data_IF_136302690048
#
_entry.id   IF_136302690048
#
_cell.length_a   1.000
_cell.length_b   1.000
_cell.length_c   1.000
_cell.angle_alpha   90.00
_cell.angle_beta   90.00
_cell.angle_gamma   90.00
#
_symmetry.space_group_name_H-M   'P 1'
#
loop_
_entity.id
_entity.type
_entity.pdbx_description
1 polymer ?
#
# COMPACT_ATOMS: atom_id res chain seq x y z
N UNK A 1 -22.16 -0.14 10.01
CA UNK A 1 -20.87 1.04 9.50
C UNK A 1 -20.00 0.12 8.73
N UNK A 2 -20.08 0.09 7.49
CA UNK A 2 -18.97 -0.72 7.14
C UNK A 2 -17.89 -0.58 6.19
N UNK A 3 -16.49 0.04 7.19
CA UNK A 3 -15.23 0.60 6.44
C UNK A 3 -14.94 -0.20 5.19
N UNK A 4 -15.44 0.29 4.41
CA UNK A 4 -14.94 -0.11 3.25
C UNK A 4 -13.36 0.11 2.54
N UNK A 5 -12.52 -0.76 2.69
CA UNK A 5 -11.11 -0.30 2.57
C UNK A 5 -10.63 0.17 1.11
N UNK A 6 -9.68 1.18 1.02
CA UNK A 6 -9.94 1.69 -0.75
C UNK A 6 -9.46 0.36 -1.26
N UNK A 7 -9.45 0.08 -2.51
CA UNK A 7 -8.75 -1.09 -3.49
C UNK A 7 -7.86 -0.27 -4.38
N UNK A 8 -6.77 -1.22 -4.22
CA UNK A 8 -5.61 -0.51 -4.72
C UNK A 8 -5.62 -0.25 -6.05
N UNK A 9 -4.66 0.98 -6.54
CA UNK A 9 -5.22 1.66 -7.87
C UNK A 9 -4.60 0.90 -8.85
N UNK A 10 -5.22 0.91 -10.09
CA UNK A 10 -4.94 0.22 -11.28
C UNK A 10 -4.11 1.22 -11.22
N UNK A 11 -2.55 0.87 -12.17
CA UNK A 11 -1.63 2.17 -12.16
C UNK A 11 -1.42 2.07 -14.03
N UNK A 12 -2.11 3.55 -14.33
CA UNK A 12 -2.04 3.75 -15.26
C UNK A 12 -0.71 4.16 -15.98
N UNK A 13 -0.05 4.59 -16.25
CA UNK A 13 1.27 4.92 -17.38
C UNK A 13 0.80 6.42 -17.63
N UNK A 14 0.98 7.33 -17.08
CA UNK A 14 1.01 8.52 -17.15
C UNK A 14 2.43 9.01 -18.00
N UNK A 15 2.20 9.67 -19.54
CA UNK A 15 2.91 9.87 -20.42
C UNK A 15 2.86 11.24 -20.41
N UNK A 16 3.77 12.34 -20.57
CA UNK A 16 3.71 13.70 -20.45
C UNK A 16 3.38 13.92 -22.10
N UNK A 17 2.64 15.06 -22.44
CA UNK A 17 2.36 15.31 -23.71
C UNK A 17 3.05 15.81 -24.79
N UNK A 18 4.33 14.97 -24.40
CA UNK A 18 5.54 15.07 -25.57
C UNK A 18 6.26 13.97 -25.65
N UNK A 19 5.37 12.93 -24.79
CA UNK A 19 6.04 11.53 -25.21
C UNK A 19 6.80 10.99 -23.99
N UNK A 20 7.26 11.83 -23.49
CA UNK A 20 8.59 11.13 -22.39
C UNK A 20 8.11 10.50 -21.44
N UNK A 21 8.98 9.21 -20.66
CA UNK A 21 8.78 8.60 -19.61
C UNK A 21 9.22 9.42 -18.38
N UNK A 22 8.28 9.90 -17.30
CA UNK A 22 8.73 10.39 -16.29
C UNK A 22 9.62 9.39 -15.53
N UNK A 23 10.76 9.24 -15.18
CA UNK A 23 11.48 8.95 -14.33
C UNK A 23 11.44 9.54 -12.72
N UNK A 24 11.29 8.70 -11.58
CA UNK A 24 10.59 8.56 -10.35
C UNK A 24 12.01 7.91 -10.35
N UNK A 25 13.24 8.80 -9.35
CA UNK A 25 13.90 8.32 -8.25
C UNK A 25 13.93 8.48 -7.41
N UNK A 26 13.95 7.20 -6.15
CA UNK A 26 13.66 6.88 -4.54
C UNK A 26 14.53 7.71 -3.86
N UNK A 27 15.06 8.18 -3.12
CA UNK A 27 15.55 8.73 -2.37
C UNK A 27 15.31 8.17 -1.08
N UNK A 28 16.04 7.29 -0.52
CA UNK A 28 16.10 7.17 1.16
C UNK A 28 17.09 7.78 1.56
N UNK A 29 15.99 8.08 3.20
CA UNK A 29 17.37 8.45 4.22
C UNK A 29 18.13 7.43 4.85
N UNK A 30 19.86 8.37 4.49
CA UNK A 30 20.73 7.73 5.07
C UNK A 30 20.51 7.80 7.01
N UNK A 31 20.71 7.52 7.83
CA UNK A 31 20.74 7.48 9.39
C UNK A 31 22.30 7.72 9.21
N UNK A 32 22.88 8.71 9.96
CA UNK A 32 24.30 8.42 10.36
C UNK A 32 24.48 8.91 12.02
N UNK A 33 25.59 8.30 12.47
CA UNK A 33 25.34 8.21 13.81
C UNK A 33 25.79 9.12 14.75
N UNK A 34 25.73 9.16 16.41
CA UNK A 34 26.43 9.84 16.95
C UNK A 34 27.73 9.67 17.60
N UNK A 35 28.89 10.74 17.63
CA UNK A 35 29.82 10.68 18.13
C UNK A 35 29.91 11.48 19.12
N UNK A 36 30.97 11.45 20.32
CA UNK A 36 31.45 11.74 21.49
C UNK A 36 32.59 13.24 21.70
N UNK A 37 32.20 13.74 22.80
CA UNK A 37 33.39 14.31 23.38
C UNK A 37 34.59 14.58 22.65
N UNK A 38 34.98 16.25 22.92
CA UNK A 38 36.40 16.97 23.58
C UNK A 38 36.36 17.80 24.10
N UNK A 39 37.09 18.34 25.26
CA UNK A 39 36.98 19.11 25.84
C UNK A 39 38.18 20.00 25.83
N UNK A 40 38.16 21.51 25.74
CA UNK A 40 39.61 22.05 25.80
C UNK A 40 39.23 23.73 25.31
N UNK A 41 39.56 24.37 26.59
CA UNK A 41 40.41 25.78 26.06
C UNK A 41 39.20 27.29 26.59
N UNK A 42 39.28 27.55 27.54
CA UNK A 42 38.89 28.88 28.00
C UNK A 42 39.72 29.82 27.98
N UNK A 43 39.68 30.97 27.42
CA UNK A 43 39.98 32.34 27.62
C UNK A 43 39.48 33.50 28.69
N UNK A 44 39.41 33.61 29.55
CA UNK A 44 39.54 34.81 30.02
C UNK A 44 38.13 36.10 30.12
N UNK A 45 37.59 35.90 31.03
CA UNK A 45 36.36 36.67 31.31
C UNK A 45 36.90 38.60 30.76
N UNK A 46 36.44 39.10 29.97
CA UNK A 46 35.98 40.32 30.11
C UNK A 46 34.54 40.83 30.24
N UNK A 47 34.08 41.22 31.29
CA UNK A 47 32.98 41.99 31.79
C UNK A 47 31.79 42.83 31.15
N UNK A 48 31.28 42.30 30.07
CA UNK A 48 30.36 43.16 29.04
C UNK A 48 29.39 43.69 30.21
N UNK A 49 28.56 45.05 29.98
CA UNK A 49 27.98 46.23 30.77
C UNK A 49 26.80 45.72 31.64
N UNK A 50 26.40 46.08 32.22
CA UNK A 50 24.49 45.91 32.45
C UNK A 50 23.31 46.16 31.09
N UNK A 51 24.05 46.67 30.20
CA UNK A 51 23.05 47.35 29.16
C UNK A 51 22.79 46.21 27.85
N UNK A 52 24.15 44.79 28.28
CA UNK A 52 23.64 43.80 27.00
C UNK A 52 23.33 42.56 27.38
N UNK A 53 23.37 42.49 29.01
CA UNK A 53 22.56 41.65 29.45
C UNK A 53 21.34 41.24 29.40
N UNK A 54 20.61 43.09 28.95
CA UNK A 54 18.98 43.14 28.60
C UNK A 54 18.66 43.02 27.35
N UNK A 55 19.33 43.14 26.14
CA UNK A 55 19.12 42.81 25.36
C UNK A 55 19.55 41.20 25.08
N UNK A 56 20.40 40.24 25.60
CA UNK A 56 20.26 38.76 25.06
C UNK A 56 18.95 38.33 26.43
N UNK A 57 18.73 38.87 27.26
CA UNK A 57 17.44 38.46 27.96
C UNK A 57 16.46 38.26 27.03
N UNK A 58 16.04 39.43 26.04
CA UNK A 58 14.83 39.93 25.53
C UNK A 58 14.94 38.86 24.00
N UNK A 59 15.94 38.60 23.59
CA UNK A 59 16.44 37.66 22.45
C UNK A 59 16.03 36.24 22.99
N UNK A 60 15.79 35.42 24.34
CA UNK A 60 16.28 34.13 24.85
C UNK A 60 14.53 33.49 24.65
N UNK A 61 14.01 34.88 24.96
CA UNK A 61 11.68 34.41 25.17
C UNK A 61 11.58 34.48 23.68
N UNK A 62 11.89 35.01 22.43
CA UNK A 62 11.58 35.19 20.96
C UNK A 62 11.98 34.23 20.61
N UNK A 63 12.73 33.16 20.86
CA UNK A 63 12.86 32.25 19.96
C UNK A 63 12.02 30.54 19.67
N UNK A 64 11.21 30.90 20.62
CA UNK A 64 10.53 29.30 21.18
C UNK A 64 9.40 29.16 20.20
N UNK A 65 8.95 30.26 19.01
CA UNK A 65 7.69 29.90 18.39
C UNK A 65 7.94 30.47 16.94
N UNK A 66 9.66 30.09 16.29
CA UNK A 66 9.79 29.65 14.92
C UNK A 66 9.18 28.21 14.42
N UNK A 67 7.90 28.05 14.29
CA UNK A 67 7.44 26.90 13.76
C UNK A 67 7.84 27.41 12.01
N UNK A 68 9.24 26.43 11.66
CA UNK A 68 9.67 26.63 10.49
C UNK A 68 8.34 26.59 9.31
N UNK A 69 8.79 27.76 8.64
CA UNK A 69 6.85 27.71 7.42
C UNK A 69 7.83 26.88 5.98
N UNK A 70 8.33 26.04 6.31
CA UNK A 70 9.21 24.63 5.75
C UNK A 70 7.88 23.71 6.26
N UNK A 71 7.81 23.46 7.02
CA UNK A 71 6.70 22.28 7.81
C UNK A 71 5.52 22.65 7.70
N UNK A 72 4.75 23.32 7.23
CA UNK A 72 3.00 24.05 6.39
C UNK A 72 2.86 22.73 5.64
N UNK A 73 1.78 21.96 5.77
CA UNK A 73 1.42 21.05 4.81
C UNK A 73 0.64 22.28 3.36
N UNK A 74 -0.04 23.00 4.11
CA UNK A 74 -0.77 24.22 3.66
C UNK A 74 0.02 24.52 2.51
N UNK A 75 1.24 24.82 2.78
CA UNK A 75 2.10 25.70 1.62
C UNK A 75 1.82 25.18 0.22
N UNK A 76 1.73 24.24 0.06
CA UNK A 76 0.95 23.48 -1.40
C UNK A 76 0.24 23.60 -2.14
N UNK A 77 -1.42 23.52 -0.94
CA UNK A 77 -2.77 23.34 -1.55
C UNK A 77 -2.77 24.46 -2.68
N UNK A 78 -3.18 24.19 -3.81
CA UNK A 78 -3.71 25.24 -4.69
C UNK A 78 -4.51 26.05 -4.36
N UNK A 79 -5.31 26.48 -3.20
CA UNK A 79 -5.79 27.29 -2.50
C UNK A 79 -5.20 28.54 -2.19
N UNK A 80 -3.71 28.72 -1.97
CA UNK A 80 -2.82 29.29 -1.57
C UNK A 80 -2.11 30.12 -3.04
N UNK A 81 -2.03 29.34 -4.15
CA UNK A 81 -1.60 30.20 -5.50
C UNK A 81 -3.30 30.50 -6.00
N UNK A 82 -4.23 30.39 -5.34
CA UNK A 82 -5.24 31.26 -6.06
C UNK A 82 -5.85 32.48 -5.30
N UNK A 83 -5.00 32.89 -3.95
CA UNK A 83 -5.47 34.32 -3.41
C UNK A 83 -5.07 35.72 -4.83
N UNK A 84 -6.27 36.31 -4.33
CA UNK A 84 -5.94 37.29 -5.42
C UNK A 84 -6.93 37.26 -6.57
N UNK A 85 -7.43 36.09 -6.84
CA UNK A 85 -8.37 35.44 -7.96
C UNK A 85 -9.55 35.44 -7.58
N UNK A 86 -10.87 36.48 -7.80
CA UNK A 86 -11.84 36.83 -7.41
C UNK A 86 -12.77 35.24 -7.46
N UNK A 87 -12.87 34.21 -7.89
CA UNK A 87 -13.40 32.83 -8.26
C UNK A 87 -12.53 31.70 -7.45
N UNK A 88 -11.12 32.42 -7.52
CA UNK A 88 -10.67 30.96 -6.84
C UNK A 88 -10.56 29.20 -7.90
N UNK A 89 -10.65 29.54 -9.12
CA UNK A 89 -10.70 28.72 -10.22
C UNK A 89 -12.04 27.71 -10.39
N UNK A 90 -13.21 28.09 -9.65
CA UNK A 90 -14.17 27.66 -9.60
C UNK A 90 -14.92 28.15 -10.98
N UNK A 91 -14.54 28.91 -11.94
CA UNK A 91 -15.19 29.87 -12.55
C UNK A 91 -16.47 31.08 -12.60
N UNK A 92 -15.83 32.39 -12.98
CA UNK A 92 -16.70 33.42 -12.86
C UNK A 92 -18.41 33.37 -12.85
N UNK A 93 -18.88 32.73 -14.04
CA UNK A 93 -20.34 32.36 -14.98
C UNK A 93 -20.98 31.41 -14.05
N UNK A 94 -20.81 30.05 -14.10
CA UNK A 94 -21.35 28.91 -13.47
C UNK A 94 -21.33 28.77 -12.10
N UNK A 95 -20.48 29.66 -10.90
CA UNK A 95 -20.27 29.70 -9.73
C UNK A 95 -20.19 28.39 -8.78
N UNK A 96 -19.02 28.10 -7.67
CA UNK A 96 -19.27 27.07 -7.13
C UNK A 96 -19.99 27.26 -6.26
N UNK A 97 -20.98 26.22 -6.27
CA UNK A 97 -22.26 25.68 -5.34
C UNK A 97 -21.95 23.93 -5.24
N UNK A 98 -22.96 23.88 -3.87
CA UNK A 98 -22.77 22.88 -2.75
C UNK A 98 -22.65 21.54 -3.40
N UNK A 99 -23.98 21.78 -4.34
CA UNK A 99 -24.41 20.66 -4.71
C UNK A 99 -25.03 20.34 -5.58
N UNK A 100 -24.85 20.38 -7.02
CA UNK A 100 -25.73 21.50 -8.27
C UNK A 100 -26.27 20.13 -8.51
N UNK A 101 -25.62 18.32 -8.87
CA UNK A 101 -26.42 17.82 -9.60
C UNK A 101 -26.77 16.60 -8.24
N UNK A 102 -27.22 16.91 -6.78
CA UNK A 102 -27.45 15.98 -6.15
C UNK A 102 -26.21 15.64 -5.49
N UNK A 103 -26.63 14.74 -3.88
CA UNK A 103 -25.44 14.59 -3.06
C UNK A 103 -25.20 12.72 -3.59
N UNK A 104 -23.65 12.43 -3.12
CA UNK A 104 -23.54 11.10 -3.31
C UNK A 104 -23.47 11.10 -4.68
N UNK A 105 -24.58 9.48 -4.57
CA UNK A 105 -24.78 8.78 -5.99
C UNK A 105 -26.16 9.03 -6.37
N UNK A 106 -26.96 10.07 -6.28
CA UNK A 106 -27.84 10.42 -6.78
C UNK A 106 -27.93 10.85 -8.25
N UNK A 107 -29.32 10.56 -9.00
CA UNK A 107 -29.35 10.84 -10.14
C UNK A 107 -28.51 9.09 -11.41
N UNK A 108 -28.50 8.53 -11.02
CA UNK A 108 -27.34 7.57 -11.23
C UNK A 108 -28.30 6.78 -12.54
N UNK A 109 -29.48 7.09 -12.41
CA UNK A 109 -30.29 6.95 -13.75
C UNK A 109 -30.85 8.10 -14.69
N UNK A 110 -30.79 9.02 -13.77
CA UNK A 110 -31.58 10.05 -14.50
C UNK A 110 -30.61 10.93 -15.10
N UNK A 111 -30.41 11.88 -14.52
CA UNK A 111 -29.30 13.22 -15.42
C UNK A 111 -27.78 12.79 -14.96
N UNK A 112 -27.50 11.79 -14.01
CA UNK A 112 -25.99 10.75 -13.82
C UNK A 112 -26.22 9.31 -15.03
N UNK A 113 -26.84 9.06 -15.47
CA UNK A 113 -27.17 8.06 -16.12
C UNK A 113 -25.98 7.87 -17.35
N UNK A 114 -25.27 8.94 -17.73
CA UNK A 114 -24.30 8.65 -19.06
C UNK A 114 -23.01 7.84 -18.28
N UNK A 115 -22.66 9.04 -17.37
CA UNK A 115 -21.69 7.62 -16.32
C UNK A 115 -21.52 6.70 -15.79
N UNK A 116 -22.93 5.97 -15.71
CA UNK A 116 -22.95 4.74 -14.91
C UNK A 116 -22.73 4.14 -15.97
N UNK A 117 -23.94 4.25 -16.72
CA UNK A 117 -23.61 3.08 -18.50
C UNK A 117 -22.43 3.37 -19.05
N UNK A 118 -21.81 4.31 -18.93
CA UNK A 118 -20.21 4.40 -19.48
C UNK A 118 -18.86 3.29 -18.58
N UNK A 119 -18.74 3.85 -17.19
CA UNK A 119 -17.82 3.47 -16.42
C UNK A 119 -18.33 2.33 -15.57
N UNK A 120 -19.67 2.06 -15.15
CA UNK A 120 -20.02 1.04 -14.05
C UNK A 120 -21.33 0.68 -14.25
N UNK A 121 -20.70 -0.17 -15.63
CA UNK A 121 -22.10 -1.37 -16.20
C UNK A 121 -22.41 -2.68 -15.41
N UNK A 122 -23.84 -2.65 -15.34
CA UNK A 122 -24.16 -3.80 -14.18
C UNK A 122 -24.25 -3.16 -12.80
N UNK A 123 -23.97 -1.52 -12.57
CA UNK A 123 -24.53 -1.02 -11.22
C UNK A 123 -25.61 -1.29 -10.82
N UNK A 124 -26.65 -1.55 -11.64
CA UNK A 124 -28.31 -0.85 -11.24
C UNK A 124 -28.84 -2.63 -11.49
N UNK A 125 -29.71 -3.20 -10.60
CA UNK A 125 -30.22 -4.56 -10.72
C UNK A 125 -30.06 -5.21 -9.78
N UNK A 126 -30.55 -6.53 -9.40
CA UNK A 126 -30.45 -7.38 -8.87
C UNK A 126 -29.82 -8.87 -9.59
N UNK A 127 -28.86 -9.44 -8.65
CA UNK A 127 -28.38 -10.68 -9.54
C UNK A 127 -28.24 -11.52 -8.03
N UNK A 128 -28.46 -12.78 -8.78
CA UNK A 128 -27.99 -13.90 -7.53
C UNK A 128 -29.18 -14.06 -6.17
N UNK A 129 -28.51 -15.04 -5.59
CA UNK A 129 -29.62 -15.48 -4.24
C UNK A 129 -28.48 -14.81 -2.63
N UNK A 130 -29.71 -14.17 -2.30
CA UNK A 130 -29.13 -13.92 -0.62
C UNK A 130 -29.07 -15.13 -0.11
N UNK A 131 -27.35 -14.98 0.75
CA UNK A 131 -27.15 -15.78 1.51
C UNK A 131 -27.12 -14.75 3.13
N UNK A 132 -27.83 -15.07 3.75
CA UNK A 132 -27.74 -14.39 5.35
C UNK A 132 -26.63 -15.33 6.03
N UNK A 133 -26.16 -14.59 7.16
CA UNK A 133 -25.30 -14.52 8.15
C UNK A 133 -23.63 -15.41 7.11
N UNK A 134 -23.40 -14.74 6.33
CA UNK A 134 -22.17 -15.57 5.47
C UNK A 134 -21.03 -15.10 7.11
N UNK A 135 -20.87 -16.32 7.31
CA UNK A 135 -19.39 -16.03 8.40
C UNK A 135 -18.34 -16.47 7.44
N UNK A 136 -17.23 -15.76 7.15
CA UNK A 136 -16.19 -15.54 6.05
C UNK A 136 -15.42 -17.23 6.46
N UNK A 137 -15.32 -17.14 7.91
CA UNK A 137 -14.11 -18.12 8.12
C UNK A 137 -14.19 -19.67 7.68
N UNK A 138 -15.97 -19.72 7.54
CA UNK A 138 -16.12 -21.24 6.73
C UNK A 138 -15.59 -20.91 5.29
N UNK A 139 -15.47 -20.44 4.67
CA UNK A 139 -15.48 -20.26 3.21
C UNK A 139 -13.55 -19.48 2.92
N UNK A 140 -12.67 -19.78 4.15
CA UNK A 140 -12.02 -19.44 4.49
C UNK A 140 -10.55 -20.62 3.72
N UNK A 141 -10.51 -20.16 2.34
CA UNK A 141 -9.55 -21.32 1.49
C UNK A 141 -8.88 -20.42 0.70
N UNK A 142 -7.34 -19.51 0.77
CA UNK A 142 -6.48 -19.07 0.49
C UNK A 142 -5.62 -20.01 -0.47
N UNK A 143 -5.55 -19.63 -1.89
CA UNK A 143 -4.58 -20.38 -2.64
C UNK A 143 -3.15 -19.94 -3.12
N UNK A 144 -2.42 -21.17 -3.11
CA UNK A 144 -1.13 -21.30 -3.60
C UNK A 144 -1.26 -22.12 -5.12
N UNK A 145 -0.63 -21.84 -5.68
CA UNK A 145 -0.20 -22.56 -7.09
C UNK A 145 0.81 -23.44 -6.94
N UNK A 146 1.11 -24.51 -7.66
CA UNK A 146 2.16 -25.47 -7.35
C UNK A 146 3.67 -24.73 -7.89
N UNK A 147 3.83 -23.21 -8.57
CA UNK A 147 5.06 -22.67 -8.99
C UNK A 147 5.36 -22.13 -7.81
N UNK A 148 4.86 -22.04 -6.45
CA UNK A 148 5.50 -21.08 -5.44
C UNK A 148 5.71 -22.21 -4.18
N UNK A 149 5.36 -23.48 -4.59
CA UNK A 149 5.48 -24.46 -3.02
C UNK A 149 6.88 -24.40 -2.62
N UNK A 150 7.78 -24.41 -3.76
CA UNK A 150 9.31 -24.48 -3.59
C UNK A 150 9.86 -23.32 -2.76
N UNK A 151 9.08 -22.15 -3.18
CA UNK A 151 9.14 -20.91 -2.37
C UNK A 151 8.85 -21.20 -0.61
N UNK A 152 8.21 -21.75 -0.12
CA UNK A 152 7.42 -22.19 1.08
C UNK A 152 8.98 -22.77 1.69
N UNK A 153 9.83 -23.52 1.00
CA UNK A 153 10.97 -24.16 1.97
C UNK A 153 12.51 -23.15 2.12
N UNK A 154 12.59 -22.74 2.90
CA UNK A 154 14.01 -22.76 3.35
C UNK A 154 14.87 -22.83 2.90
N UNK A 155 16.19 -22.26 2.41
CA UNK A 155 16.93 -22.63 1.23
C UNK A 155 17.47 -24.14 1.36
N UNK A 156 18.09 -24.19 2.87
CA UNK A 156 18.84 -25.14 2.69
C UNK A 156 17.97 -26.60 2.40
N UNK A 157 16.94 -27.00 2.79
CA UNK A 157 16.03 -27.79 2.26
C UNK A 157 15.41 -27.92 0.90
N UNK A 158 16.00 -26.76 -0.20
CA UNK A 158 15.43 -26.39 -1.85
C UNK A 158 16.31 -27.58 -2.09
N UNK A 159 17.60 -27.85 -2.06
CA UNK A 159 17.81 -29.19 -2.59
C UNK A 159 18.30 -30.24 -1.24
N UNK A 160 17.78 -31.30 -1.77
CA UNK A 160 17.69 -32.41 -0.45
C UNK A 160 19.10 -32.88 -0.50
N UNK A 161 19.89 -33.01 0.36
CA UNK A 161 21.22 -33.52 0.35
C UNK A 161 20.87 -35.14 0.88
N UNK A 162 20.23 -35.89 -0.22
CA UNK A 162 20.52 -37.19 0.48
C UNK A 162 19.06 -38.09 -0.10
N UNK A 163 18.57 -39.28 1.11
CA UNK A 163 17.34 -40.14 0.58
C UNK A 163 16.11 -39.20 1.58
N UNK A 164 16.42 -37.78 1.80
CA UNK A 164 15.35 -37.29 2.67
C UNK A 164 14.09 -36.61 1.59
N UNK A 165 13.05 -36.69 1.23
CA UNK A 165 12.05 -35.99 0.58
C UNK A 165 11.70 -34.78 1.23
N UNK A 166 11.51 -33.34 0.94
CA UNK A 166 11.02 -32.24 1.45
C UNK A 166 9.42 -32.65 1.28
N UNK A 167 9.11 -32.34 2.80
CA UNK A 167 7.48 -31.74 3.31
C UNK A 167 6.86 -30.44 3.05
N UNK A 168 6.09 -30.47 2.10
CA UNK A 168 5.96 -28.92 2.32
C UNK A 168 4.07 -29.25 2.93
N UNK A 169 4.24 -28.65 3.44
CA UNK A 169 2.98 -28.17 4.83
C UNK A 169 2.41 -26.83 4.26
N UNK A 170 1.34 -27.07 3.33
CA UNK A 170 0.50 -25.45 2.89
C UNK A 170 -0.15 -24.92 3.91
N UNK A 171 -0.62 -26.09 5.00
CA UNK A 171 -1.86 -25.60 5.97
C UNK A 171 -0.93 -24.73 7.29
N UNK A 172 0.02 -25.11 7.50
CA UNK A 172 0.79 -24.10 8.68
C UNK A 172 1.37 -22.94 8.20
N UNK A 173 1.45 -23.00 6.44
CA UNK A 173 1.57 -21.39 5.79
C UNK A 173 0.41 -20.89 5.65
N UNK A 174 -0.94 -21.38 5.88
CA UNK A 174 -1.63 -20.44 5.59
C UNK A 174 -2.79 -20.36 4.34
N UNK A 175 -2.37 -21.50 4.01
CA UNK A 175 -3.35 -21.67 2.48
C UNK A 175 -3.71 -22.89 2.27
N UNK A 176 -5.00 -23.18 1.82
CA UNK A 176 -5.97 -24.02 1.86
C UNK A 176 -6.67 -24.50 0.91
N UNK A 177 -5.85 -24.13 -0.59
CA UNK A 177 -5.83 -24.67 -1.58
C UNK A 177 -4.82 -24.68 -2.50
N UNK A 178 -4.36 -25.90 -3.58
CA UNK A 178 -3.56 -26.16 -4.23
C UNK A 178 -4.23 -25.77 -5.57
N UNK A 179 -3.39 -25.32 -6.16
CA UNK A 179 -3.85 -24.91 -8.08
C UNK A 179 -2.99 -25.20 -8.86
N UNK A 180 -2.52 -25.70 -9.90
CA UNK A 180 -2.14 -26.19 -10.76
C UNK A 180 -0.82 -25.26 -11.69
N UNK A 181 -1.34 -24.16 -11.55
CA UNK A 181 -0.66 -22.69 -12.40
C UNK A 181 1.19 -23.11 -11.98
N UNK A 182 1.91 -22.88 -13.46
CA UNK A 182 3.32 -22.73 -13.56
C UNK A 182 3.76 -24.18 -13.78
N UNK A 183 5.48 -24.28 -13.79
CA UNK A 183 6.23 -25.20 -13.62
C UNK A 183 6.88 -25.84 -12.27
N UNK A 184 6.67 -26.78 -12.09
CA UNK A 184 7.41 -27.94 -10.67
C UNK A 184 8.66 -27.93 -11.23
N UNK A 185 9.87 -27.38 -10.31
CA UNK A 185 10.96 -28.29 -10.35
C UNK A 185 11.14 -29.92 -10.17
N UNK A 186 11.78 -30.44 -10.99
CA UNK A 186 12.23 -31.69 -11.21
C UNK A 186 11.91 -32.76 -10.09
N UNK A 187 12.68 -31.78 -8.94
CA UNK A 187 12.64 -32.30 -7.57
C UNK A 187 11.16 -33.09 -6.92
N UNK A 188 11.23 -34.64 -6.11
CA UNK A 188 10.06 -35.07 -5.96
C UNK A 188 10.05 -34.36 -4.64
N UNK A 189 8.79 -34.01 -4.01
CA UNK A 189 8.42 -33.19 -2.83
C UNK A 189 6.93 -34.21 -2.50
N UNK A 190 6.50 -33.37 -1.11
CA UNK A 190 5.31 -33.94 -0.58
C UNK A 190 4.47 -33.10 0.17
N UNK A 191 3.70 -32.76 -0.65
CA UNK A 191 2.35 -31.70 -0.44
C UNK A 191 1.53 -32.25 0.92
N UNK A 192 1.21 -31.25 2.25
CA UNK A 192 0.13 -31.30 2.73
C UNK A 192 -0.56 -30.05 2.76
N UNK A 193 -1.99 -30.68 2.41
CA UNK A 193 -2.95 -29.60 2.01
C UNK A 193 -4.20 -30.19 2.52
N UNK A 194 -5.36 -29.32 2.61
CA UNK A 194 -6.82 -29.37 2.92
C UNK A 194 -7.50 -29.42 1.41
N UNK A 195 -7.18 -29.08 0.25
CA UNK A 195 -8.10 -29.30 -0.93
C UNK A 195 -7.12 -29.15 -2.08
N UNK A 196 -6.80 -29.83 -3.29
CA UNK A 196 -6.29 -30.09 -4.23
C UNK A 196 -6.97 -29.90 -5.05
N UNK A 197 -6.88 -29.57 -6.11
CA UNK A 197 -7.11 -29.29 -7.91
C UNK A 197 -6.90 -30.54 -8.73
N UNK A 198 -7.63 -32.00 -9.12
CA UNK A 198 -7.37 -32.68 -9.71
C UNK A 198 -6.08 -32.56 -10.62
N UNK A 199 -5.81 -31.47 -11.39
CA UNK A 199 -4.90 -31.26 -12.59
C UNK A 199 -3.51 -30.86 -11.43
N UNK A 200 -3.81 -30.76 -10.12
CA UNK A 200 -2.59 -30.06 -9.42
C UNK A 200 -2.10 -31.76 -8.94
N UNK A 201 -2.57 -32.21 -8.35
CA UNK A 201 -2.77 -33.80 -8.34
C UNK A 201 -1.80 -34.24 -9.30
N UNK A 202 -2.47 -34.38 -10.14
CA UNK A 202 -1.88 -35.03 -11.38
C UNK A 202 -0.31 -34.88 -12.11
N UNK A 203 -0.12 -33.28 -11.79
CA UNK A 203 0.93 -32.49 -12.18
C UNK A 203 2.08 -33.01 -11.09
N UNK A 204 1.56 -32.96 -9.91
CA UNK A 204 2.85 -33.28 -8.50
C UNK A 204 3.11 -34.75 -8.74
N UNK A 205 1.92 -35.51 -9.13
CA UNK A 205 2.39 -37.23 -9.13
C UNK A 205 3.60 -37.32 -10.29
N UNK A 206 3.12 -36.64 -11.11
CA UNK A 206 4.02 -36.68 -12.67
C UNK A 206 5.52 -36.02 -12.41
N UNK A 207 5.37 -35.59 -11.66
CA UNK A 207 7.03 -35.48 -10.67
C UNK A 207 7.14 -36.13 -9.90
N UNK A 208 7.19 -37.25 -9.74
CA UNK A 208 7.39 -37.76 -8.95
C UNK A 208 7.19 -37.48 -7.05
N UNK A 209 6.04 -36.77 -7.12
CA UNK A 209 5.80 -35.92 -5.62
C UNK A 209 4.38 -36.87 -4.94
N UNK A 210 3.94 -36.69 -3.90
CA UNK A 210 3.17 -36.67 -3.01
C UNK A 210 2.26 -36.15 -2.79
N UNK A 211 0.64 -36.26 -2.53
CA UNK A 211 -0.63 -35.48 -2.43
C UNK A 211 -0.69 -36.49 -1.03
N UNK A 212 -0.72 -35.21 0.25
CA UNK A 212 -1.65 -35.96 1.50
C UNK A 212 -2.88 -34.98 1.85
N UNK A 213 -3.78 -35.62 1.53
CA UNK A 213 -4.88 -34.50 2.09
C UNK A 213 -5.18 -34.79 3.91
N UNK A 214 -5.00 -33.40 4.59
CA UNK A 214 -4.76 -33.08 5.91
C UNK A 214 -6.24 -32.35 6.26
N UNK A 215 -6.63 -32.73 7.51
CA UNK A 215 -7.94 -31.46 7.44
C UNK A 215 -7.98 -30.33 8.41
#
# INVERSE_FOLDING_TARGET
MVRIAPHAGIQRREVDRRGNRAKYTLRTKATTPSTSNTQGEHPLQQALTPSEKAIEGLIFYRSSSLISLSQMPTRFSNTRKHRGHVSAGHGRVGKHRKHPGGRGLAGGQHHHRTNFDKYHYGYFGKVGMRYFHKTKNQFWQPVINVDKLVSLLPEGQRKPEGDKVPVIDTTAHGYGKVLAKGRLPSTPFIVKARFVSKRAEEKIKAAGGVVVIEA
#
